data_IF_633303723297
#
_entry.id   IF_633303723297
#
_cell.length_a   1.000
_cell.length_b   1.000
_cell.length_c   1.000
_cell.angle_alpha   90.00
_cell.angle_beta   90.00
_cell.angle_gamma   90.00
#
_symmetry.space_group_name_H-M   'P 1'
#
loop_
_entity.id
_entity.type
_entity.pdbx_description
1 polymer ?
2 non-polymer ?
3 non-polymer ?
4 non-polymer ?
5 non-polymer ?
6 water ?
#
# COMPACT_ATOMS: atom_id res chain seq x y z
N UNK A 7 -6.97 24.36 22.48
CA UNK A 7 -6.99 25.41 21.46
C UNK A 7 -8.14 25.31 20.40
N UNK A 8 -8.90 24.21 20.39
CA UNK A 8 -10.09 23.97 19.53
C UNK A 8 -10.96 22.82 20.08
N UNK A 9 -12.12 22.52 19.41
CA UNK A 9 -13.02 21.40 19.81
C UNK A 9 -13.29 20.46 18.64
N UNK A 10 -13.89 19.28 18.91
CA UNK A 10 -14.32 18.33 17.88
C UNK A 10 -15.74 18.70 17.47
N UNK A 11 -16.12 18.45 16.20
CA UNK A 11 -17.50 18.79 15.80
C UNK A 11 -18.53 18.00 16.59
N UNK A 12 -19.65 18.65 16.86
CA UNK A 12 -20.79 18.11 17.60
C UNK A 12 -21.26 16.79 16.96
N UNK A 13 -21.25 16.69 15.59
CA UNK A 13 -21.66 15.48 14.85
C UNK A 13 -20.78 14.25 15.15
N UNK A 14 -19.46 14.45 15.29
CA UNK A 14 -18.48 13.42 15.65
C UNK A 14 -18.70 13.00 17.09
N UNK A 15 -18.70 13.99 18.00
CA UNK A 15 -18.87 13.84 19.45
C UNK A 15 -20.14 13.07 19.80
N UNK A 16 -21.17 13.21 18.97
CA UNK A 16 -22.43 12.53 19.16
C UNK A 16 -22.29 11.02 19.04
N UNK A 17 -21.52 10.54 18.05
CA UNK A 17 -21.28 9.13 17.74
C UNK A 17 -20.03 8.49 18.36
N UNK A 18 -18.97 9.29 18.61
CA UNK A 18 -17.69 8.80 19.11
C UNK A 18 -17.15 9.56 20.33
N UNK A 19 -16.36 8.83 21.19
CA UNK A 19 -15.59 9.38 22.31
C UNK A 19 -14.13 9.39 21.82
N UNK A 20 -13.53 10.58 21.66
CA UNK A 20 -12.17 10.70 21.15
C UNK A 20 -11.16 10.38 22.21
N UNK A 21 -10.04 9.77 21.79
CA UNK A 21 -8.98 9.35 22.71
C UNK A 21 -7.59 9.74 22.14
N UNK A 22 -6.52 9.02 22.56
CA UNK A 22 -5.09 9.23 22.25
C UNK A 22 -4.67 9.22 20.79
N UNK A 23 -3.60 9.98 20.48
CA UNK A 23 -2.99 10.06 19.16
C UNK A 23 -2.27 8.74 18.85
N UNK A 24 -2.52 8.17 17.66
CA UNK A 24 -1.90 6.92 17.21
C UNK A 24 -0.75 7.23 16.25
N UNK A 25 -0.96 8.22 15.39
CA UNK A 25 0.00 8.73 14.41
C UNK A 25 -0.17 10.22 14.22
N UNK A 26 0.96 10.95 14.21
CA UNK A 26 0.98 12.43 14.10
C UNK A 26 1.98 12.88 13.03
N UNK A 31 -2.73 13.27 10.83
CA UNK A 31 -3.11 13.10 12.24
C UNK A 31 -4.19 12.00 12.47
N UNK A 32 -3.83 10.90 13.21
CA UNK A 32 -4.70 9.73 13.49
C UNK A 32 -4.90 9.54 15.00
N UNK A 33 -6.16 9.60 15.45
CA UNK A 33 -6.46 9.40 16.85
C UNK A 33 -7.26 8.14 17.07
N UNK A 34 -7.20 7.60 18.28
CA UNK A 34 -8.00 6.45 18.71
C UNK A 34 -9.35 7.00 19.17
N UNK A 35 -10.43 6.28 18.91
CA UNK A 35 -11.76 6.68 19.33
C UNK A 35 -12.58 5.43 19.63
N UNK A 36 -13.70 5.61 20.31
CA UNK A 36 -14.62 4.55 20.63
C UNK A 36 -15.99 4.89 20.05
N UNK A 37 -16.60 3.95 19.30
CA UNK A 37 -17.95 4.17 18.81
C UNK A 37 -18.87 3.96 20.02
N UNK A 38 -19.70 4.96 20.33
CA UNK A 38 -20.59 4.93 21.50
C UNK A 38 -21.55 3.75 21.45
N UNK A 39 -22.09 3.45 20.23
CA UNK A 39 -23.08 2.40 19.95
C UNK A 39 -22.61 1.00 20.31
N UNK A 40 -21.35 0.67 19.99
CA UNK A 40 -20.78 -0.65 20.15
C UNK A 40 -19.74 -0.77 21.23
N UNK A 41 -19.13 0.38 21.60
CA UNK A 41 -18.04 0.48 22.57
C UNK A 41 -16.78 -0.11 21.98
N UNK A 42 -16.76 -0.20 20.65
CA UNK A 42 -15.64 -0.75 19.93
C UNK A 42 -14.64 0.34 19.55
N UNK A 43 -13.35 -0.01 19.56
CA UNK A 43 -12.27 0.91 19.22
C UNK A 43 -12.26 1.17 17.72
N UNK A 44 -12.07 2.44 17.30
CA UNK A 44 -11.97 2.84 15.89
C UNK A 44 -10.77 3.76 15.69
N UNK A 45 -10.38 4.03 14.46
CA UNK A 45 -9.29 4.98 14.21
C UNK A 45 -9.87 6.19 13.50
N UNK A 46 -9.54 7.42 13.97
CA UNK A 46 -10.04 8.64 13.32
C UNK A 46 -8.93 9.50 12.76
N UNK A 47 -8.88 9.60 11.42
CA UNK A 47 -7.92 10.42 10.66
C UNK A 47 -8.45 11.85 10.47
N UNK A 48 -7.72 12.81 11.02
CA UNK A 48 -7.99 14.25 10.94
C UNK A 48 -7.11 14.89 9.85
N UNK A 49 -7.77 15.45 8.81
CA UNK A 49 -7.15 16.13 7.67
C UNK A 49 -7.53 17.61 7.74
N UNK A 50 -6.52 18.50 7.83
CA UNK A 50 -6.74 19.97 7.90
C UNK A 50 -7.28 20.55 6.59
N UNK A 51 -8.17 21.55 6.72
CA UNK A 51 -8.77 22.23 5.56
C UNK A 51 -8.00 23.49 5.16
N UNK A 67 -9.93 16.22 -3.28
CA UNK A 67 -8.88 15.24 -3.01
C UNK A 67 -9.34 14.24 -1.92
N UNK A 68 -9.89 14.76 -0.80
CA UNK A 68 -10.40 13.95 0.31
C UNK A 68 -11.71 13.30 -0.15
N UNK A 69 -12.45 14.00 -1.04
CA UNK A 69 -13.70 13.54 -1.65
C UNK A 69 -13.46 12.32 -2.56
N UNK A 70 -12.35 12.33 -3.32
CA UNK A 70 -11.96 11.24 -4.21
C UNK A 70 -11.52 10.03 -3.39
N UNK A 71 -10.75 10.30 -2.32
CA UNK A 71 -10.23 9.31 -1.39
C UNK A 71 -11.43 8.54 -0.73
N UNK A 72 -12.49 9.26 -0.28
CA UNK A 72 -13.71 8.66 0.29
C UNK A 72 -14.43 7.82 -0.74
N UNK A 73 -14.57 8.34 -1.96
CA UNK A 73 -15.22 7.69 -3.10
C UNK A 73 -14.53 6.38 -3.42
N UNK A 74 -13.18 6.39 -3.45
CA UNK A 74 -12.36 5.20 -3.67
C UNK A 74 -12.59 4.21 -2.52
N UNK A 75 -12.30 4.61 -1.26
CA UNK A 75 -12.47 3.76 -0.07
C UNK A 75 -13.82 3.04 0.02
N UNK A 76 -14.94 3.75 -0.29
CA UNK A 76 -16.31 3.22 -0.22
C UNK A 76 -16.56 2.09 -1.23
N UNK A 77 -16.03 2.24 -2.46
CA UNK A 77 -16.23 1.27 -3.53
C UNK A 77 -15.37 0.01 -3.32
N UNK A 78 -14.16 0.17 -2.77
CA UNK A 78 -13.24 -0.95 -2.58
C UNK A 78 -13.67 -1.89 -1.46
N UNK A 79 -13.47 -3.18 -1.67
CA UNK A 79 -13.80 -4.21 -0.70
C UNK A 79 -12.85 -5.40 -0.84
N UNK A 80 -11.71 -5.31 -0.13
CA UNK A 80 -10.68 -6.34 -0.09
C UNK A 80 -10.15 -6.43 1.33
N UNK A 81 -9.83 -7.63 1.87
CA UNK A 81 -9.34 -7.70 3.26
C UNK A 81 -7.98 -7.04 3.52
N UNK A 82 -7.20 -6.73 2.46
CA UNK A 82 -5.88 -6.10 2.62
C UNK A 82 -5.88 -4.63 2.24
N UNK A 83 -7.09 -4.04 2.17
CA UNK A 83 -7.33 -2.62 1.93
C UNK A 83 -8.25 -2.08 3.05
N UNK A 84 -7.82 -1.02 3.75
CA UNK A 84 -8.56 -0.32 4.81
C UNK A 84 -10.00 0.07 4.40
N UNK A 85 -10.93 -0.08 5.36
CA UNK A 85 -12.34 0.24 5.15
C UNK A 85 -12.70 1.51 5.88
N UNK A 86 -13.50 2.34 5.25
CA UNK A 86 -13.99 3.58 5.82
C UNK A 86 -15.29 3.23 6.53
N UNK A 87 -15.45 3.74 7.75
CA UNK A 87 -16.59 3.44 8.60
C UNK A 87 -17.54 4.63 8.67
N UNK A 88 -17.00 5.86 8.53
CA UNK A 88 -17.75 7.11 8.64
C UNK A 88 -16.95 8.31 8.18
N UNK A 89 -17.64 9.43 7.89
CA UNK A 89 -16.97 10.66 7.44
C UNK A 89 -17.68 11.92 7.97
N UNK A 90 -16.89 12.92 8.40
CA UNK A 90 -17.36 14.20 8.91
C UNK A 90 -16.64 15.33 8.19
N UNK A 91 -17.41 16.16 7.48
CA UNK A 91 -16.94 17.32 6.72
C UNK A 91 -17.30 18.59 7.54
N UNK A 92 -16.36 19.03 8.39
CA UNK A 92 -16.50 20.16 9.31
C UNK A 92 -15.42 21.23 9.06
N UNK A 93 -14.79 21.83 10.12
CA UNK A 93 -13.72 22.81 9.97
C UNK A 93 -12.43 22.09 9.50
N UNK A 94 -12.44 20.76 9.69
CA UNK A 94 -11.42 19.80 9.29
C UNK A 94 -12.19 18.57 8.83
N UNK A 95 -11.52 17.73 8.02
CA UNK A 95 -12.10 16.47 7.55
C UNK A 95 -11.82 15.38 8.58
N UNK A 96 -12.85 14.58 8.95
CA UNK A 96 -12.71 13.46 9.89
C UNK A 96 -13.11 12.18 9.16
N UNK A 97 -12.14 11.27 9.02
CA UNK A 97 -12.32 9.96 8.39
C UNK A 97 -12.18 8.89 9.45
N UNK A 98 -13.29 8.19 9.68
CA UNK A 98 -13.41 7.10 10.65
C UNK A 98 -13.07 5.81 9.90
N UNK A 99 -12.01 5.13 10.36
CA UNK A 99 -11.50 3.90 9.77
C UNK A 99 -11.41 2.79 10.78
N UNK A 100 -11.17 1.57 10.30
CA UNK A 100 -10.92 0.39 11.13
C UNK A 100 -9.60 0.61 11.89
N UNK A 101 -9.57 0.25 13.18
CA UNK A 101 -8.36 0.37 13.96
C UNK A 101 -7.42 -0.76 13.62
N UNK A 102 -6.13 -0.43 13.38
CA UNK A 102 -5.07 -1.40 13.11
C UNK A 102 -4.12 -1.34 14.29
N UNK A 103 -4.34 -2.25 15.25
CA UNK A 103 -3.61 -2.32 16.50
C UNK A 103 -2.09 -2.43 16.38
N UNK A 104 -1.61 -3.15 15.37
CA UNK A 104 -0.18 -3.33 15.13
C UNK A 104 0.57 -2.09 14.70
N UNK A 105 -0.18 -1.09 14.23
CA UNK A 105 0.39 0.18 13.79
C UNK A 105 0.98 0.13 12.40
N UNK A 106 1.93 1.03 12.12
CA UNK A 106 2.58 1.10 10.80
C UNK A 106 3.72 0.12 10.66
N UNK A 107 3.90 -0.41 9.43
CA UNK A 107 4.97 -1.33 9.10
C UNK A 107 6.32 -0.59 9.22
N UNK A 108 6.32 0.76 9.03
CA UNK A 108 7.49 1.63 9.18
C UNK A 108 8.21 1.39 10.50
N UNK A 109 7.43 1.29 11.60
CA UNK A 109 7.94 1.07 12.96
C UNK A 109 8.70 -0.23 13.12
N UNK A 110 8.43 -1.25 12.26
CA UNK A 110 9.10 -2.55 12.25
C UNK A 110 10.42 -2.58 11.44
N UNK A 111 10.65 -1.58 10.59
CA UNK A 111 11.81 -1.55 9.66
C UNK A 111 12.78 -0.35 9.88
N UNK A 112 12.37 0.60 10.75
CA UNK A 112 13.12 1.81 11.05
C UNK A 112 14.46 1.55 11.78
N UNK A 113 15.49 2.30 11.37
CA UNK A 113 16.84 2.23 11.96
C UNK A 113 17.50 0.87 11.88
N UNK A 114 17.64 0.34 10.64
CA UNK A 114 18.29 -0.95 10.34
C UNK A 114 17.63 -2.21 10.96
N UNK A 115 16.41 -2.07 11.51
CA UNK A 115 15.63 -3.20 12.05
C UNK A 115 15.14 -4.00 10.85
N UNK A 116 15.26 -5.32 10.92
CA UNK A 116 14.83 -6.13 9.79
C UNK A 116 13.87 -7.23 10.22
N UNK A 117 12.99 -7.61 9.28
CA UNK A 117 12.01 -8.68 9.49
C UNK A 117 12.60 -10.01 9.00
N UNK A 118 12.20 -11.13 9.65
CA UNK A 118 12.67 -12.44 9.21
C UNK A 118 12.03 -12.74 7.85
N UNK A 119 12.77 -13.40 6.94
CA UNK A 119 12.32 -13.68 5.58
C UNK A 119 10.86 -14.17 5.46
N UNK A 120 10.44 -15.00 6.40
CA UNK A 120 9.12 -15.61 6.45
C UNK A 120 8.03 -14.57 6.68
N UNK A 121 8.33 -13.55 7.52
CA UNK A 121 7.44 -12.42 7.83
C UNK A 121 7.34 -11.51 6.61
N UNK A 122 8.49 -11.22 5.93
CA UNK A 122 8.53 -10.41 4.71
C UNK A 122 7.59 -10.99 3.67
N UNK A 123 7.64 -12.35 3.51
CA UNK A 123 6.82 -13.10 2.56
C UNK A 123 5.35 -12.95 2.86
N UNK A 124 4.95 -13.22 4.11
CA UNK A 124 3.56 -13.12 4.56
C UNK A 124 2.97 -11.73 4.33
N UNK A 125 3.72 -10.67 4.69
CA UNK A 125 3.26 -9.29 4.54
C UNK A 125 3.24 -8.92 3.05
N UNK A 126 4.32 -9.24 2.32
CA UNK A 126 4.46 -8.93 0.91
C UNK A 126 3.36 -9.52 0.05
N UNK A 127 3.01 -10.79 0.33
CA UNK A 127 1.97 -11.55 -0.37
C UNK A 127 0.66 -10.82 -0.33
N UNK A 128 0.29 -10.32 0.87
CA UNK A 128 -0.92 -9.54 1.09
C UNK A 128 -0.87 -8.20 0.33
N UNK A 129 0.30 -7.51 0.38
CA UNK A 129 0.55 -6.24 -0.33
C UNK A 129 0.33 -6.44 -1.83
N UNK A 130 0.79 -7.59 -2.39
CA UNK A 130 0.62 -7.92 -3.81
C UNK A 130 -0.86 -8.16 -4.12
N UNK A 131 -1.58 -8.91 -3.24
CA UNK A 131 -3.02 -9.19 -3.38
C UNK A 131 -3.78 -7.87 -3.36
N UNK A 132 -3.44 -6.98 -2.41
CA UNK A 132 -4.07 -5.68 -2.27
C UNK A 132 -3.87 -4.82 -3.53
N UNK A 133 -2.61 -4.66 -3.96
CA UNK A 133 -2.24 -3.88 -5.14
C UNK A 133 -2.75 -4.53 -6.44
N UNK A 134 -2.87 -5.86 -6.49
CA UNK A 134 -3.43 -6.55 -7.67
C UNK A 134 -4.90 -6.17 -7.82
N UNK A 135 -5.65 -6.18 -6.70
CA UNK A 135 -7.06 -5.80 -6.56
C UNK A 135 -7.28 -4.36 -7.06
N UNK A 136 -6.47 -3.40 -6.55
CA UNK A 136 -6.47 -1.98 -6.93
C UNK A 136 -6.34 -1.83 -8.43
N UNK A 137 -5.32 -2.48 -9.06
CA UNK A 137 -5.08 -2.42 -10.50
C UNK A 137 -6.22 -3.04 -11.33
N UNK A 138 -6.77 -4.18 -10.88
CA UNK A 138 -7.94 -4.85 -11.44
C UNK A 138 -9.17 -3.95 -11.43
N UNK A 139 -9.26 -3.05 -10.44
CA UNK A 139 -10.34 -2.09 -10.19
C UNK A 139 -10.05 -0.68 -10.68
N UNK A 140 -8.99 -0.51 -11.48
CA UNK A 140 -8.60 0.75 -12.11
C UNK A 140 -8.12 1.85 -11.19
N UNK A 141 -7.43 1.49 -10.08
CA UNK A 141 -6.89 2.42 -9.08
C UNK A 141 -5.39 2.21 -8.95
N UNK A 142 -4.63 3.31 -9.00
CA UNK A 142 -3.17 3.34 -8.76
C UNK A 142 -3.03 4.11 -7.43
N UNK A 143 -2.38 3.53 -6.40
CA UNK A 143 -2.20 4.13 -5.10
C UNK A 143 -1.29 5.37 -5.17
N UNK A 144 -0.10 5.20 -5.80
CA UNK A 144 0.89 6.26 -6.06
C UNK A 144 1.73 6.70 -4.88
N UNK A 145 1.46 6.17 -3.69
CA UNK A 145 2.24 6.55 -2.52
C UNK A 145 2.43 5.37 -1.56
N UNK A 146 2.81 4.20 -2.09
CA UNK A 146 3.03 3.01 -1.27
C UNK A 146 4.38 3.14 -0.58
N UNK A 147 4.39 3.03 0.77
CA UNK A 147 5.59 3.12 1.61
C UNK A 147 5.27 2.34 2.87
N UNK A 148 6.27 2.02 3.74
CA UNK A 148 5.96 1.34 5.00
C UNK A 148 5.00 2.09 5.92
N UNK A 149 4.93 3.45 5.80
CA UNK A 149 4.01 4.25 6.63
C UNK A 149 2.53 4.12 6.26
N UNK A 150 2.25 3.61 5.04
CA UNK A 150 0.92 3.38 4.49
C UNK A 150 0.51 1.90 4.52
N UNK A 151 1.35 1.07 5.15
CA UNK A 151 1.08 -0.37 5.31
C UNK A 151 0.86 -0.57 6.84
N UNK A 152 -0.37 -1.00 7.22
CA UNK A 152 -0.73 -1.15 8.63
C UNK A 152 -0.88 -2.61 8.97
N UNK A 153 -0.44 -2.94 10.19
CA UNK A 153 -0.48 -4.29 10.78
C UNK A 153 -1.71 -4.42 11.71
N UNK A 154 -2.41 -5.55 11.62
CA UNK A 154 -3.62 -5.79 12.41
C UNK A 154 -3.42 -6.04 13.93
N UNK A 155 -2.24 -6.54 14.34
CA UNK A 155 -1.96 -6.83 15.75
C UNK A 155 -0.49 -6.68 16.08
N UNK A 156 -0.13 -6.84 17.38
CA UNK A 156 1.26 -6.74 17.86
C UNK A 156 2.06 -8.04 17.58
N UNK A 157 1.36 -9.08 17.09
CA UNK A 157 1.91 -10.38 16.69
C UNK A 157 2.58 -10.21 15.33
N UNK A 158 3.68 -10.97 15.06
CA UNK A 158 4.39 -10.86 13.78
C UNK A 158 3.65 -11.56 12.64
N UNK A 159 2.87 -12.59 12.98
CA UNK A 159 2.06 -13.29 12.00
C UNK A 159 0.70 -12.64 12.11
N UNK A 160 0.46 -11.63 11.27
CA UNK A 160 -0.78 -10.87 11.31
C UNK A 160 -1.25 -10.50 9.91
N UNK A 161 -2.41 -9.83 9.83
CA UNK A 161 -2.94 -9.35 8.58
C UNK A 161 -2.46 -7.94 8.33
N UNK A 162 -2.23 -7.60 7.07
CA UNK A 162 -1.85 -6.23 6.74
C UNK A 162 -2.95 -5.54 5.92
N UNK A 163 -3.00 -4.20 5.96
CA UNK A 163 -3.92 -3.40 5.17
C UNK A 163 -3.22 -2.15 4.68
N UNK A 164 -3.47 -1.81 3.41
CA UNK A 164 -2.97 -0.62 2.72
C UNK A 164 -3.91 0.52 3.06
N UNK A 165 -3.34 1.69 3.35
CA UNK A 165 -4.06 2.91 3.69
C UNK A 165 -3.52 4.10 2.89
N UNK A 166 -4.02 5.32 3.20
CA UNK A 166 -3.64 6.64 2.64
C UNK A 166 -3.82 6.70 1.13
N UNK A 167 -5.08 6.73 0.71
CA UNK A 167 -5.43 6.78 -0.70
C UNK A 167 -5.50 8.20 -1.27
N UNK A 168 -4.98 9.18 -0.51
CA UNK A 168 -4.94 10.59 -0.85
C UNK A 168 -4.27 10.95 -2.16
N UNK A 169 -3.27 10.17 -2.58
CA UNK A 169 -2.55 10.43 -3.82
C UNK A 169 -2.98 9.50 -4.95
N UNK A 170 -4.02 8.69 -4.70
CA UNK A 170 -4.43 7.75 -5.72
C UNK A 170 -5.04 8.34 -6.99
N UNK A 171 -4.94 7.59 -8.10
CA UNK A 171 -5.48 7.97 -9.40
C UNK A 171 -6.50 6.93 -9.84
N UNK A 172 -7.51 7.36 -10.59
CA UNK A 172 -8.50 6.46 -11.22
C UNK A 172 -8.13 6.40 -12.70
N UNK A 173 -7.89 5.19 -13.22
CA UNK A 173 -7.49 4.93 -14.61
C UNK A 173 -8.52 5.31 -15.66
N UNK A 175 -6.63 6.34 -19.63
CA UNK A 175 -6.00 7.07 -20.74
C UNK A 175 -7.04 7.48 -21.82
N UNK A 176 -8.30 7.66 -21.38
CA UNK A 176 -9.47 8.02 -22.19
C UNK A 176 -9.29 9.26 -23.08
N UNK A 177 -8.49 10.24 -22.61
CA UNK A 177 -8.19 11.48 -23.33
C UNK A 177 -7.35 11.17 -24.57
N UNK A 178 -6.40 10.22 -24.46
CA UNK A 178 -5.55 9.80 -25.56
C UNK A 178 -6.30 8.90 -26.52
N UNK A 179 -7.13 7.98 -25.98
CA UNK A 179 -7.94 7.04 -26.75
C UNK A 179 -8.89 7.78 -27.70
N UNK A 180 -9.59 8.83 -27.18
CA UNK A 180 -10.49 9.69 -27.96
C UNK A 180 -9.74 10.42 -29.09
N UNK A 181 -8.53 10.94 -28.80
CA UNK A 181 -7.64 11.65 -29.74
C UNK A 181 -7.25 10.72 -30.90
N UNK A 182 -7.03 9.43 -30.61
CA UNK A 182 -6.64 8.42 -31.62
C UNK A 182 -7.77 8.05 -32.56
N UNK A 183 -9.03 8.31 -32.16
CA UNK A 183 -10.18 8.00 -32.98
C UNK A 183 -10.28 8.87 -34.24
N UNK A 184 -9.73 10.09 -34.16
CA UNK A 184 -9.67 11.00 -35.30
C UNK A 184 -8.48 10.81 -36.21
N UNK A 185 -8.42 11.63 -37.28
CA UNK A 185 -7.31 11.66 -38.23
C UNK A 185 -6.23 12.58 -37.62
N UNK A 186 -4.96 12.10 -37.53
CA UNK A 186 -3.91 12.90 -36.88
C UNK A 186 -3.29 14.01 -37.72
N UNK A 187 -3.98 14.47 -38.77
CA UNK A 187 -3.52 15.54 -39.65
C UNK A 187 -2.85 16.68 -38.86
N UNK A 188 -3.48 17.10 -37.72
CA UNK A 188 -3.04 18.19 -36.84
C UNK A 188 -2.46 17.71 -35.49
N UNK A 189 -2.30 16.40 -35.32
CA UNK A 189 -1.77 15.83 -34.10
C UNK A 189 -0.25 15.96 -33.98
N UNK A 190 0.22 16.46 -32.81
CA UNK A 190 1.62 16.68 -32.45
C UNK A 190 2.33 15.33 -32.29
N UNK A 191 3.62 15.26 -32.72
CA UNK A 191 4.36 13.99 -32.60
C UNK A 191 4.56 13.43 -31.20
N UNK A 192 4.83 14.28 -30.20
CA UNK A 192 5.03 13.82 -28.82
C UNK A 192 3.86 12.96 -28.30
N UNK A 193 2.63 13.26 -28.81
CA UNK A 193 1.39 12.58 -28.45
C UNK A 193 1.40 11.17 -29.03
N UNK A 194 1.84 11.02 -30.30
CA UNK A 194 1.95 9.73 -30.98
C UNK A 194 3.08 8.92 -30.35
N UNK A 195 4.13 9.61 -29.91
CA UNK A 195 5.26 8.95 -29.22
C UNK A 195 4.79 8.37 -27.86
N UNK A 196 3.86 9.05 -27.18
CA UNK A 196 3.33 8.67 -25.87
C UNK A 196 2.46 7.41 -25.89
N UNK A 197 1.95 7.00 -27.08
CA UNK A 197 1.11 5.81 -27.29
C UNK A 197 1.88 4.54 -26.86
N UNK A 198 3.21 4.56 -26.99
CA UNK A 198 4.08 3.43 -26.64
C UNK A 198 4.05 3.02 -25.18
N UNK A 199 4.02 4.01 -24.25
CA UNK A 199 4.03 3.79 -22.80
C UNK A 199 2.65 3.95 -22.14
N UNK A 200 1.70 4.60 -22.81
CA UNK A 200 0.36 4.84 -22.28
C UNK A 200 -0.31 3.59 -21.71
N UNK A 201 -0.79 3.72 -20.48
CA UNK A 201 -1.46 2.64 -19.77
C UNK A 201 -0.51 1.80 -18.94
N UNK A 202 0.67 2.34 -18.60
CA UNK A 202 1.65 1.68 -17.75
C UNK A 202 1.91 2.42 -16.44
N UNK A 203 1.00 3.35 -16.08
CA UNK A 203 1.07 4.15 -14.84
C UNK A 203 1.07 3.30 -13.58
N UNK A 204 0.34 2.18 -13.62
CA UNK A 204 0.22 1.20 -12.52
C UNK A 204 1.57 0.61 -12.15
N UNK A 205 2.55 0.60 -13.08
CA UNK A 205 3.89 0.08 -12.86
C UNK A 205 4.62 0.84 -11.74
N UNK A 206 4.23 2.10 -11.46
CA UNK A 206 4.83 2.88 -10.35
C UNK A 206 4.64 2.20 -8.99
N UNK A 207 3.47 1.54 -8.79
CA UNK A 207 3.10 0.82 -7.58
C UNK A 207 3.97 -0.40 -7.40
N UNK A 208 4.36 -1.04 -8.52
CA UNK A 208 5.22 -2.22 -8.51
C UNK A 208 6.64 -1.86 -8.19
N UNK A 209 7.09 -0.67 -8.61
CA UNK A 209 8.40 -0.13 -8.25
C UNK A 209 8.42 0.07 -6.71
N UNK A 210 7.46 0.83 -6.16
CA UNK A 210 7.30 1.10 -4.71
C UNK A 210 7.35 -0.17 -3.87
N UNK A 211 6.65 -1.22 -4.35
CA UNK A 211 6.61 -2.54 -3.71
C UNK A 211 7.98 -3.17 -3.67
N UNK A 212 8.76 -2.98 -4.74
CA UNK A 212 10.13 -3.45 -4.85
C UNK A 212 11.02 -2.82 -3.81
N UNK A 213 10.88 -1.49 -3.62
CA UNK A 213 11.62 -0.68 -2.64
C UNK A 213 11.21 -1.10 -1.21
N UNK A 214 9.89 -1.38 -0.98
CA UNK A 214 9.40 -1.82 0.32
C UNK A 214 10.01 -3.16 0.67
N UNK A 215 9.94 -4.12 -0.28
CA UNK A 215 10.48 -5.47 -0.11
C UNK A 215 11.99 -5.48 0.19
N UNK A 216 12.76 -4.64 -0.52
CA UNK A 216 14.21 -4.46 -0.31
C UNK A 216 14.48 -4.03 1.14
N UNK A 217 13.72 -3.02 1.63
CA UNK A 217 13.83 -2.48 2.97
C UNK A 217 13.49 -3.55 4.01
N UNK A 218 12.37 -4.26 3.82
CA UNK A 218 11.92 -5.30 4.72
C UNK A 218 12.92 -6.43 4.89
N UNK A 219 13.52 -6.88 3.77
CA UNK A 219 14.50 -7.97 3.75
C UNK A 219 15.87 -7.60 4.30
N UNK A 220 16.34 -6.37 4.04
CA UNK A 220 17.69 -5.91 4.40
C UNK A 220 17.82 -4.96 5.61
N UNK A 221 16.75 -4.24 5.93
CA UNK A 221 16.71 -3.25 7.00
C UNK A 221 17.19 -1.89 6.52
N UNK A 222 17.69 -1.81 5.27
CA UNK A 222 18.22 -0.59 4.66
C UNK A 222 17.58 -0.24 3.32
N UNK A 223 17.57 1.08 2.93
CA UNK A 223 16.95 1.45 1.65
C UNK A 223 17.84 1.18 0.42
N UNK A 224 17.24 0.83 -0.74
CA UNK A 224 18.07 0.56 -1.93
C UNK A 224 18.76 1.80 -2.50
N UNK A 225 18.04 2.94 -2.45
CA UNK A 225 18.51 4.22 -2.96
C UNK A 225 18.49 5.22 -1.80
N UNK A 226 19.61 5.92 -1.55
CA UNK A 226 19.79 6.89 -0.46
C UNK A 226 21.02 7.76 -0.69
N UNK A 227 21.16 8.82 0.12
CA UNK A 227 22.29 9.73 0.05
C UNK A 227 23.41 9.33 1.05
N UNK A 228 23.14 8.37 1.96
CA UNK A 228 24.12 7.89 2.95
C UNK A 228 25.30 7.15 2.33
N UNK A 229 26.51 7.60 2.71
CA UNK A 229 27.83 7.10 2.30
C UNK A 229 27.92 6.80 0.78
N UNK A 230 27.55 7.81 -0.06
CA UNK A 230 27.57 7.73 -1.53
C UNK A 230 27.80 9.07 -2.25
N UNK A 231 28.44 9.02 -3.43
CA UNK A 231 28.73 10.18 -4.29
C UNK A 231 27.57 10.51 -5.24
N UNK A 232 27.05 9.47 -5.92
CA UNK A 232 25.94 9.52 -6.89
C UNK A 232 24.64 10.09 -6.29
N UNK A 233 23.99 11.03 -7.01
CA UNK A 233 22.73 11.67 -6.57
C UNK A 233 21.61 10.65 -6.53
N UNK A 234 20.73 10.75 -5.51
CA UNK A 234 19.57 9.89 -5.31
C UNK A 234 18.81 9.72 -6.62
N UNK A 235 18.63 10.83 -7.41
CA UNK A 235 18.00 10.82 -8.75
C UNK A 235 18.75 9.87 -9.70
N UNK A 236 20.09 10.04 -9.84
CA UNK A 236 20.91 9.20 -10.74
C UNK A 236 20.85 7.73 -10.39
N UNK A 237 20.88 7.40 -9.08
CA UNK A 237 20.73 6.03 -8.57
C UNK A 237 19.43 5.41 -9.09
N UNK A 238 18.28 6.11 -8.89
CA UNK A 238 16.94 5.64 -9.29
C UNK A 238 16.81 5.46 -10.79
N UNK A 239 17.21 6.48 -11.59
CA UNK A 239 17.11 6.37 -13.05
C UNK A 239 17.99 5.29 -13.62
N UNK A 240 19.23 5.13 -13.10
CA UNK A 240 20.12 4.03 -13.54
C UNK A 240 19.60 2.68 -13.01
N UNK A 241 18.83 2.73 -11.91
CA UNK A 241 18.29 1.57 -11.23
C UNK A 241 19.38 0.79 -10.55
N UNK A 242 20.46 1.48 -10.16
CA UNK A 242 21.62 0.90 -9.51
C UNK A 242 21.48 1.03 -8.00
N UNK A 243 20.78 0.06 -7.41
CA UNK A 243 20.57 -0.03 -5.96
C UNK A 243 21.88 -0.40 -5.26
N UNK A 244 22.01 0.01 -4.01
CA UNK A 244 23.17 -0.27 -3.18
C UNK A 244 23.06 -1.73 -2.69
N UNK A 245 23.95 -2.60 -3.18
CA UNK A 245 23.94 -4.00 -2.76
C UNK A 245 25.08 -4.30 -1.75
N UNK A 246 24.72 -4.52 -0.47
CA UNK A 246 25.66 -4.85 0.61
C UNK A 246 25.59 -6.36 0.81
N UNK A 247 26.60 -7.13 0.31
CA UNK A 247 26.50 -8.60 0.36
C UNK A 247 26.33 -9.27 1.71
N UNK A 248 26.96 -8.71 2.76
CA UNK A 248 26.97 -9.21 4.13
C UNK A 248 25.55 -9.27 4.69
N UNK A 249 24.74 -8.29 4.30
CA UNK A 249 23.34 -8.17 4.71
C UNK A 249 22.50 -9.22 3.97
N UNK A 250 22.63 -9.24 2.62
CA UNK A 250 21.86 -10.09 1.72
C UNK A 250 22.17 -11.58 1.74
N UNK A 251 23.38 -11.98 2.18
CA UNK A 251 23.81 -13.38 2.30
C UNK A 251 22.83 -14.17 3.19
N UNK A 252 22.23 -13.47 4.19
CA UNK A 252 21.23 -13.96 5.14
C UNK A 252 19.84 -14.12 4.46
N UNK A 253 19.67 -13.56 3.26
CA UNK A 253 18.40 -13.59 2.49
C UNK A 253 18.54 -14.59 1.33
N UNK A 254 17.45 -15.30 0.97
CA UNK A 254 17.43 -16.28 -0.11
C UNK A 254 17.61 -15.63 -1.50
N UNK A 255 18.12 -16.42 -2.47
CA UNK A 255 18.32 -16.01 -3.87
C UNK A 255 16.98 -15.71 -4.57
N UNK A 256 15.89 -16.45 -4.17
CA UNK A 256 14.52 -16.27 -4.68
C UNK A 256 13.97 -14.90 -4.34
N UNK A 257 14.05 -14.49 -3.04
CA UNK A 257 13.60 -13.20 -2.54
C UNK A 257 14.32 -12.08 -3.29
N UNK A 258 15.66 -12.16 -3.42
CA UNK A 258 16.46 -11.16 -4.14
C UNK A 258 16.10 -11.07 -5.64
N UNK A 259 15.84 -12.22 -6.29
CA UNK A 259 15.42 -12.28 -7.69
C UNK A 259 14.09 -11.51 -7.91
N UNK A 260 13.11 -11.64 -6.98
CA UNK A 260 11.84 -10.91 -7.08
C UNK A 260 12.03 -9.38 -6.99
N UNK A 261 12.89 -8.93 -6.03
CA UNK A 261 13.28 -7.53 -5.83
C UNK A 261 13.84 -7.01 -7.17
N UNK A 262 14.85 -7.72 -7.71
CA UNK A 262 15.51 -7.43 -8.99
C UNK A 262 14.50 -7.19 -10.14
N UNK A 263 13.45 -8.03 -10.24
CA UNK A 263 12.42 -7.94 -11.28
C UNK A 263 11.37 -6.82 -11.11
N UNK A 264 11.29 -6.25 -9.91
CA UNK A 264 10.40 -5.14 -9.57
C UNK A 264 11.18 -3.84 -9.67
N UNK A 265 12.50 -3.89 -9.34
CA UNK A 265 13.36 -2.72 -9.45
C UNK A 265 13.95 -2.55 -10.86
N UNK A 266 13.11 -2.82 -11.89
CA UNK A 266 13.40 -2.68 -13.32
C UNK A 266 12.99 -1.24 -13.73
N UNK A 267 13.95 -0.51 -14.33
CA UNK A 267 13.84 0.89 -14.81
C UNK A 267 12.74 1.05 -15.87
N UNK A 268 12.70 0.18 -16.91
CA UNK A 268 11.68 0.18 -17.97
C UNK A 268 10.30 -0.25 -17.38
N UNK A 269 9.30 0.68 -17.28
CA UNK A 269 7.99 0.28 -16.71
C UNK A 269 7.25 -0.79 -17.49
N UNK A 270 7.61 -1.02 -18.77
CA UNK A 270 6.95 -2.01 -19.62
C UNK A 270 7.49 -3.41 -19.39
N UNK A 271 8.77 -3.50 -18.95
CA UNK A 271 9.48 -4.75 -18.61
C UNK A 271 9.30 -5.15 -17.12
N UNK A 272 9.13 -4.15 -16.22
CA UNK A 272 8.90 -4.35 -14.79
C UNK A 272 7.80 -5.36 -14.54
N UNK A 273 7.98 -6.16 -13.49
CA UNK A 273 7.04 -7.19 -13.07
C UNK A 273 5.76 -6.57 -12.64
N UNK A 274 4.67 -7.18 -13.05
CA UNK A 274 3.35 -6.74 -12.64
C UNK A 274 3.06 -7.50 -11.32
N UNK A 275 1.91 -7.24 -10.67
CA UNK A 275 1.47 -7.93 -9.45
C UNK A 275 1.21 -9.42 -9.75
N UNK A 276 0.68 -9.76 -10.96
CA UNK A 276 0.43 -11.14 -11.39
C UNK A 276 1.72 -11.96 -11.50
N UNK A 277 2.74 -11.35 -12.13
CA UNK A 277 4.07 -11.91 -12.36
C UNK A 277 4.81 -12.10 -11.03
N UNK A 278 4.64 -11.14 -10.09
CA UNK A 278 5.21 -11.21 -8.75
C UNK A 278 4.54 -12.36 -7.98
N UNK A 279 3.20 -12.49 -8.06
CA UNK A 279 2.45 -13.57 -7.40
C UNK A 279 2.73 -14.96 -7.98
N UNK A 280 3.16 -15.03 -9.26
CA UNK A 280 3.54 -16.28 -9.95
C UNK A 280 5.02 -16.65 -9.69
N UNK A 281 5.82 -15.72 -9.09
CA UNK A 281 7.25 -15.91 -8.80
C UNK A 281 7.51 -17.09 -7.84
N UNK A 282 8.59 -17.89 -8.06
CA UNK A 282 8.89 -19.00 -7.12
C UNK A 282 8.93 -18.64 -5.62
N UNK A 283 9.36 -17.40 -5.27
CA UNK A 283 9.43 -16.97 -3.86
C UNK A 283 8.06 -16.97 -3.20
N UNK A 284 7.00 -16.81 -4.00
CA UNK A 284 5.64 -16.76 -3.47
C UNK A 284 4.88 -18.06 -3.50
N UNK A 285 5.48 -19.10 -4.10
CA UNK A 285 4.93 -20.44 -4.19
C UNK A 285 5.33 -21.16 -2.92
N UNK A 286 4.68 -20.74 -1.80
CA UNK A 286 4.89 -21.19 -0.42
C UNK A 286 3.50 -21.47 0.19
N UNK A 287 3.14 -22.77 0.23
CA UNK A 287 1.84 -23.21 0.75
C UNK A 287 1.64 -23.02 2.23
N UNK A 288 2.76 -23.00 2.97
CA UNK A 288 2.81 -22.76 4.39
C UNK A 288 2.42 -21.33 4.72
N UNK A 289 3.02 -20.35 3.98
CA UNK A 289 2.73 -18.92 4.15
C UNK A 289 1.27 -18.64 3.76
N UNK A 290 0.82 -19.22 2.63
CA UNK A 290 -0.55 -19.06 2.13
C UNK A 290 -1.58 -19.58 3.13
N UNK A 291 -1.29 -20.75 3.76
CA UNK A 291 -2.12 -21.36 4.79
C UNK A 291 -2.21 -20.44 6.00
N UNK A 292 -1.06 -19.88 6.46
CA UNK A 292 -1.00 -18.92 7.59
C UNK A 292 -1.88 -17.68 7.35
N UNK A 293 -1.89 -17.14 6.10
CA UNK A 293 -2.71 -15.98 5.75
C UNK A 293 -4.21 -16.33 5.78
N UNK A 294 -4.61 -17.47 5.17
CA UNK A 294 -6.00 -17.92 5.16
C UNK A 294 -6.50 -18.14 6.58
N UNK A 295 -5.62 -18.67 7.46
CA UNK A 295 -5.87 -18.89 8.89
C UNK A 295 -6.22 -17.58 9.59
N UNK A 296 -5.44 -16.52 9.32
CA UNK A 296 -5.60 -15.19 9.91
C UNK A 296 -6.89 -14.52 9.44
N UNK A 297 -7.29 -14.78 8.18
CA UNK A 297 -8.51 -14.30 7.56
C UNK A 297 -9.72 -14.84 8.30
N UNK A 298 -9.85 -16.19 8.39
CA UNK A 298 -10.97 -16.86 9.07
C UNK A 298 -11.08 -16.41 10.53
N UNK A 299 -9.92 -16.27 11.20
CA UNK A 299 -9.77 -15.79 12.58
C UNK A 299 -10.37 -14.38 12.72
N UNK A 300 -10.12 -13.48 11.73
CA UNK A 300 -10.66 -12.11 11.71
C UNK A 300 -12.18 -12.14 11.40
N UNK A 301 -12.57 -12.91 10.37
CA UNK A 301 -13.93 -13.05 9.86
C UNK A 301 -14.91 -13.88 10.70
N UNK A 302 -14.43 -14.58 11.75
CA UNK A 302 -15.24 -15.43 12.64
C UNK A 302 -16.30 -14.65 13.43
N UNK A 303 -15.96 -13.42 13.81
CA UNK A 303 -16.81 -12.49 14.57
C UNK A 303 -18.03 -11.98 13.78
N UNK A 304 -17.93 -11.96 12.43
CA UNK A 304 -18.98 -11.44 11.55
C UNK A 304 -19.78 -12.51 10.78
N UNK A 305 -19.24 -13.75 10.70
CA UNK A 305 -19.82 -14.89 9.99
C UNK A 305 -21.25 -15.27 10.40
N UNK A 306 -22.18 -15.17 9.43
CA UNK A 306 -23.61 -15.51 9.60
C UNK A 306 -23.81 -17.00 9.21
N UNK A 307 -24.79 -17.75 9.81
CA UNK A 307 -24.98 -19.15 9.40
C UNK A 307 -25.32 -19.25 7.93
N UNK A 308 -24.90 -20.32 7.26
CA UNK A 308 -25.17 -20.37 5.84
C UNK A 308 -25.91 -21.58 5.34
N UNK A 309 -26.57 -21.40 4.19
CA UNK A 309 -27.36 -22.42 3.49
C UNK A 309 -26.41 -23.51 3.02
N UNK A 310 -26.61 -24.74 3.55
CA UNK A 310 -25.81 -25.93 3.27
C UNK A 310 -26.60 -26.93 2.41
#
# INVERSE_FOLDING_TARGET
GPLGSHMSVYPKALRDEYIMSKTLGSGACGEVKLAFERKTCKKVAIKIISKRKFAIGSAREADPALNVETEIEILKKLNHPCIIKIKNFFDAEDYYIVLELMEGGELFDKVVGNKRLKEATCKLYFYQMLLAVQYLHENGIIHRDLKPENVLLSSQEEDCLIKITDFGHSKILGETSLMRTLCGTPTYLAPEVLVSVGTAGYNRAVDCWSLGVILFICLSGYPPFSEHRTQVSLKDQITSGKYNFIPEVWAEVSEKALDLVKKLLVVDPKARFTTEEALRHPWLQDEDMKRKFQDLLSEENESTALPQVLAQPSTSRKRPREGEAEGAE
#
